data_IF_118232218389
#
_entry.id   IF_118232218389
#
_cell.length_a   1.000
_cell.length_b   1.000
_cell.length_c   1.000
_cell.angle_alpha   90.00
_cell.angle_beta   90.00
_cell.angle_gamma   90.00
#
_symmetry.space_group_name_H-M   'P 1'
#
loop_
_entity.id
_entity.type
_entity.pdbx_description
1 polymer ?
#
# COMPACT_ATOMS: atom_id res chain seq x y z
N UNK A 1 -38.74 22.90 -23.43
CA UNK A 1 -38.74 23.08 -21.68
C UNK A 1 -38.17 21.46 -21.24
N UNK A 2 -37.03 21.57 -20.91
CA UNK A 2 -36.49 20.02 -20.92
C UNK A 2 -37.53 19.46 -19.09
N UNK A 3 -38.29 18.56 -19.44
CA UNK A 3 -39.20 18.22 -18.38
C UNK A 3 -37.99 17.15 -17.91
N UNK A 4 -37.94 17.29 -16.39
CA UNK A 4 -36.85 16.84 -15.64
C UNK A 4 -37.56 15.55 -15.27
N UNK A 5 -36.97 14.45 -15.96
CA UNK A 5 -37.32 13.02 -16.34
C UNK A 5 -37.22 12.44 -15.01
N UNK A 6 -38.42 12.31 -13.95
CA UNK A 6 -38.65 12.10 -12.99
C UNK A 6 -37.95 10.32 -12.60
N UNK A 7 -37.17 9.94 -12.12
CA UNK A 7 -36.62 8.45 -11.32
C UNK A 7 -36.48 8.00 -9.91
N UNK A 8 -37.41 6.89 -10.11
CA UNK A 8 -37.01 6.36 -7.99
C UNK A 8 -36.15 5.65 -8.06
N UNK A 9 -35.35 5.38 -7.04
CA UNK A 9 -34.12 4.69 -7.07
C UNK A 9 -34.83 3.79 -5.85
N UNK A 10 -34.60 2.32 -5.60
CA UNK A 10 -35.15 2.05 -4.35
C UNK A 10 -34.33 0.72 -4.09
N UNK A 11 -33.67 0.78 -2.86
CA UNK A 11 -32.44 0.17 -2.06
C UNK A 11 -33.23 -0.89 -1.02
N UNK A 12 -32.30 -1.57 -0.47
CA UNK A 12 -32.47 -2.73 0.06
C UNK A 12 -32.09 -3.06 1.29
N UNK A 13 -32.29 -3.79 2.72
CA UNK A 13 -31.77 -3.22 3.53
C UNK A 13 -30.44 -3.51 4.00
N UNK A 14 -29.19 -3.45 3.12
CA UNK A 14 -28.08 -3.36 2.57
C UNK A 14 -27.52 -2.31 2.01
N UNK A 15 -28.50 -1.77 1.82
CA UNK A 15 -28.52 0.02 0.92
C UNK A 15 -27.93 -0.46 -0.23
N UNK A 16 -27.76 -1.66 -0.85
CA UNK A 16 -27.60 -2.54 -2.50
C UNK A 16 -28.94 -1.69 -3.43
N UNK A 17 -28.50 -1.55 -4.54
CA UNK A 17 -29.45 -0.56 -5.42
C UNK A 17 -30.46 -1.38 -6.32
N UNK A 18 -31.37 -1.88 -5.73
CA UNK A 18 -32.55 -3.39 -6.10
C UNK A 18 -33.55 -2.94 -7.38
N UNK A 19 -33.65 -1.66 -7.37
CA UNK A 19 -34.52 -0.70 -8.84
C UNK A 19 -34.47 0.63 -9.01
N UNK A 20 -34.68 0.82 -10.57
CA UNK A 20 -34.74 1.91 -11.01
C UNK A 20 -36.17 1.92 -11.79
N UNK A 21 -37.05 3.02 -11.29
CA UNK A 21 -38.25 3.39 -11.69
C UNK A 21 -38.21 4.37 -12.38
N UNK A 22 -38.02 4.86 -13.80
CA UNK A 22 -38.06 5.84 -14.72
C UNK A 22 -39.34 5.89 -14.96
N UNK A 23 -39.88 7.57 -15.01
CA UNK A 23 -41.65 7.42 -14.91
C UNK A 23 -41.84 7.22 -16.61
N UNK A 24 -40.98 7.04 -17.59
CA UNK A 24 -41.21 7.28 -18.61
C UNK A 24 -40.76 5.74 -19.46
N UNK A 25 -40.41 4.80 -18.43
CA UNK A 25 -39.45 4.07 -19.61
C UNK A 25 -39.80 2.45 -18.23
N UNK A 26 -39.75 1.38 -18.53
CA UNK A 26 -40.21 -0.14 -17.56
C UNK A 26 -39.02 0.13 -16.59
N UNK A 27 -39.38 -0.12 -15.28
CA UNK A 27 -38.93 -0.31 -13.98
C UNK A 27 -37.80 -1.61 -14.75
N UNK A 28 -36.60 -0.84 -14.06
CA UNK A 28 -35.42 -2.31 -13.74
C UNK A 28 -34.99 -2.52 -12.61
N UNK A 29 -34.86 -3.77 -12.29
CA UNK A 29 -34.65 -4.86 -11.23
C UNK A 29 -33.19 -5.50 -11.33
N UNK A 30 -32.10 -4.85 -10.08
CA UNK A 30 -31.04 -5.33 -10.06
C UNK A 30 -31.03 -6.44 -8.81
N UNK A 31 -29.98 -7.63 -9.03
CA UNK A 31 -29.61 -8.81 -8.39
C UNK A 31 -28.25 -9.04 -8.42
N UNK A 32 -27.94 -9.41 -6.73
CA UNK A 32 -26.39 -9.17 -6.53
C UNK A 32 -26.25 -10.44 -6.26
N UNK A 33 -24.88 -11.11 -6.39
CA UNK A 33 -24.34 -12.18 -5.54
C UNK A 33 -23.25 -11.31 -4.94
N UNK A 34 -23.20 -11.79 -3.67
CA UNK A 34 -22.47 -10.68 -3.08
C UNK A 34 -22.57 -9.20 -2.86
N UNK A 35 -21.35 -8.89 -3.69
CA UNK A 35 -21.02 -7.18 -3.82
C UNK A 35 -20.81 -6.70 -5.23
N UNK A 36 -21.41 -8.03 -6.10
CA UNK A 36 -21.39 -7.64 -7.36
C UNK A 36 -22.63 -7.58 -8.09
N UNK A 37 -23.18 -7.12 -9.26
CA UNK A 37 -24.28 -7.23 -9.55
C UNK A 37 -24.04 -8.66 -10.48
N UNK A 38 -25.47 -9.11 -10.25
CA UNK A 38 -25.52 -10.70 -11.34
C UNK A 38 -26.43 -10.53 -12.34
N UNK A 39 -27.54 -9.90 -12.22
CA UNK A 39 -28.67 -10.48 -13.03
C UNK A 39 -29.16 -8.85 -12.79
N UNK A 40 -29.51 -8.47 -14.02
CA UNK A 40 -30.71 -7.07 -14.50
C UNK A 40 -31.87 -7.64 -15.19
N UNK A 41 -33.28 -6.98 -14.80
CA UNK A 41 -34.26 -7.47 -15.37
C UNK A 41 -35.00 -6.14 -15.81
N UNK A 42 -35.33 -6.38 -16.97
CA UNK A 42 -36.43 -4.63 -17.30
C UNK A 42 -37.56 -5.42 -18.33
N UNK A 43 -38.55 -5.51 -18.08
CA UNK A 43 -39.77 -6.37 -18.61
C UNK A 43 -39.41 -7.71 -18.92
N UNK A 44 -39.57 -8.01 -20.32
CA UNK A 44 -39.12 -9.50 -20.86
C UNK A 44 -37.74 -9.27 -21.11
N UNK A 45 -36.83 -8.44 -20.68
CA UNK A 45 -35.73 -8.50 -21.57
C UNK A 45 -35.14 -8.27 -19.93
N UNK A 46 -33.37 -9.42 -20.01
CA UNK A 46 -32.95 -10.12 -18.69
C UNK A 46 -31.54 -9.88 -19.17
N UNK A 47 -30.29 -9.70 -18.81
CA UNK A 47 -28.95 -9.86 -18.41
C UNK A 47 -28.63 -10.39 -17.34
N UNK A 48 -27.21 -11.57 -17.46
CA UNK A 48 -26.74 -11.54 -16.50
C UNK A 48 -25.62 -11.89 -16.63
N UNK A 49 -24.84 -11.87 -15.67
CA UNK A 49 -23.22 -11.84 -15.57
C UNK A 49 -22.55 -12.83 -15.04
N UNK A 50 -21.32 -13.28 -15.93
CA UNK A 50 -21.23 -14.32 -14.86
C UNK A 50 -19.63 -13.91 -14.70
N UNK A 51 -19.12 -13.87 -13.58
CA UNK A 51 -18.21 -13.17 -13.10
C UNK A 51 -17.17 -14.65 -12.28
N UNK A 52 -16.11 -14.76 -11.99
CA UNK A 52 -15.56 -15.37 -10.78
C UNK A 52 -14.63 -14.36 -9.98
N UNK A 53 -14.81 -14.58 -8.52
CA UNK A 53 -14.31 -13.34 -7.22
C UNK A 53 -14.69 -11.98 -8.56
N UNK A 54 -13.65 -11.32 -8.88
CA UNK A 54 -13.73 -9.83 -9.23
C UNK A 54 -13.66 -9.69 -11.11
N UNK A 55 -12.97 -10.75 -11.63
CA UNK A 55 -13.09 -11.30 -13.12
C UNK A 55 -14.61 -11.52 -13.81
N UNK A 56 -14.88 -10.49 -14.17
CA UNK A 56 -15.90 -10.87 -15.54
C UNK A 56 -15.78 -11.41 -16.78
N UNK A 57 -16.32 -12.89 -16.85
CA UNK A 57 -16.17 -13.84 -17.90
C UNK A 57 -17.05 -13.35 -19.03
N UNK A 58 -18.50 -13.97 -18.76
CA UNK A 58 -18.90 -13.53 -19.74
C UNK A 58 -20.47 -12.42 -19.49
N UNK A 59 -21.20 -12.35 -20.50
CA UNK A 59 -22.51 -11.98 -20.38
C UNK A 59 -23.52 -12.46 -21.05
N UNK A 60 -24.71 -12.90 -20.91
CA UNK A 60 -25.91 -13.22 -21.19
C UNK A 60 -26.59 -12.47 -21.14
N UNK A 61 -27.13 -12.04 -22.39
CA UNK A 61 -28.65 -11.57 -22.33
C UNK A 61 -29.92 -12.32 -23.13
N UNK A 62 -31.26 -11.76 -22.37
CA UNK A 62 -32.33 -12.66 -23.18
C UNK A 62 -32.86 -11.08 -23.47
N UNK A 63 -34.22 -11.20 -24.78
CA UNK A 63 -35.14 -10.37 -25.04
C UNK A 63 -35.71 -11.02 -25.78
N UNK A 64 -37.02 -11.31 -25.06
CA UNK A 64 -38.22 -12.12 -25.16
C UNK A 64 -37.50 -13.59 -25.22
N UNK A 65 -37.64 -14.16 -26.28
CA UNK A 65 -37.11 -15.44 -26.52
C UNK A 65 -35.61 -15.78 -27.28
N UNK A 66 -34.90 -14.83 -27.45
CA UNK A 66 -33.67 -15.07 -27.91
C UNK A 66 -32.77 -14.45 -26.83
N UNK A 67 -31.65 -15.46 -26.69
CA UNK A 67 -30.90 -15.61 -25.81
C UNK A 67 -29.24 -15.42 -26.69
N UNK A 68 -28.84 -14.29 -26.05
CA UNK A 68 -27.08 -14.02 -26.55
C UNK A 68 -25.95 -14.23 -25.67
N UNK A 69 -24.82 -14.77 -25.57
CA UNK A 69 -24.34 -14.74 -24.68
C UNK A 69 -22.75 -14.13 -25.49
N UNK A 70 -22.10 -13.73 -24.98
CA UNK A 70 -20.82 -13.33 -25.54
C UNK A 70 -19.66 -13.19 -23.96
N UNK A 71 -18.42 -13.28 -24.88
CA UNK A 71 -17.34 -13.41 -23.57
C UNK A 71 -17.06 -11.82 -23.50
N UNK A 72 -15.90 -11.71 -22.05
CA UNK A 72 -15.92 -10.56 -22.03
C UNK A 72 -14.29 -10.69 -21.87
N UNK A 73 -13.54 -9.47 -22.34
CA UNK A 73 -12.11 -9.36 -21.93
C UNK A 73 -11.98 -7.99 -21.63
N UNK A 74 -11.47 -7.60 -20.23
CA UNK A 74 -11.38 -6.18 -19.11
C UNK A 74 -9.91 -6.31 -18.71
N UNK A 75 -9.73 -4.73 -18.65
CA UNK A 75 -8.65 -4.78 -18.29
C UNK A 75 -8.03 -5.17 -16.52
N UNK A 76 -6.93 -4.81 -15.98
CA UNK A 76 -7.02 -5.04 -14.81
C UNK A 76 -7.95 -4.17 -13.58
N UNK A 77 -8.49 -2.99 -13.93
CA UNK A 77 -9.74 -2.60 -13.17
C UNK A 77 -11.07 -2.75 -13.80
N UNK A 78 -11.28 -3.99 -14.06
CA UNK A 78 -12.41 -4.85 -14.58
C UNK A 78 -13.41 -3.78 -15.77
N UNK A 79 -12.55 -3.07 -16.40
CA UNK A 79 -13.36 -2.38 -17.28
C UNK A 79 -13.33 -3.10 -18.80
N UNK A 80 -14.84 -3.22 -19.16
CA UNK A 80 -14.52 -4.46 -20.24
C UNK A 80 -14.36 -3.72 -21.48
N UNK A 81 -13.28 -3.98 -21.95
CA UNK A 81 -12.54 -3.42 -23.09
C UNK A 81 -12.89 -4.21 -24.59
N UNK A 82 -13.43 -5.43 -24.20
CA UNK A 82 -13.89 -6.35 -25.71
C UNK A 82 -15.29 -7.16 -25.34
N UNK A 83 -16.61 -7.17 -25.77
CA UNK A 83 -17.60 -8.22 -25.94
C UNK A 83 -17.45 -8.84 -26.84
N UNK A 84 -17.62 -10.27 -26.57
CA UNK A 84 -17.49 -11.54 -28.16
C UNK A 84 -19.62 -11.14 -28.52
N UNK A 85 -20.00 -11.05 -29.50
CA UNK A 85 -21.23 -10.98 -29.61
C UNK A 85 -21.66 -12.20 -30.83
N UNK A 86 -22.55 -12.91 -31.35
CA UNK A 86 -22.89 -13.61 -32.65
C UNK A 86 -22.85 -12.93 -33.69
N UNK A 87 -22.42 -11.24 -33.86
CA UNK A 87 -22.21 -10.32 -34.98
C UNK A 87 -20.99 -10.23 -35.01
N UNK A 88 -20.38 -10.51 -34.26
CA UNK A 88 -18.59 -10.33 -34.22
C UNK A 88 -17.96 -9.76 -32.86
N UNK A 89 -16.91 -8.84 -32.56
CA UNK A 89 -16.09 -8.61 -31.84
C UNK A 89 -16.49 -7.08 -31.41
N UNK A 90 -17.25 -6.69 -30.39
CA UNK A 90 -17.21 -5.37 -29.88
C UNK A 90 -16.31 -4.48 -28.55
N UNK A 91 -16.14 -3.73 -29.55
CA UNK A 91 -14.28 -2.87 -28.68
C UNK A 91 -15.28 -1.88 -27.99
N UNK A 92 -14.85 -1.76 -26.95
CA UNK A 92 -15.00 -0.65 -25.86
C UNK A 92 -14.25 0.22 -25.38
N UNK A 93 -14.20 1.60 -25.50
CA UNK A 93 -13.01 2.13 -25.44
C UNK A 93 -13.47 3.84 -24.56
N UNK A 94 -12.39 3.45 -23.63
CA UNK A 94 -12.67 4.35 -22.51
C UNK A 94 -11.65 5.55 -22.56
N UNK A 95 -12.53 7.15 -21.97
CA UNK A 95 -11.29 8.32 -21.37
C UNK A 95 -10.93 7.43 -19.85
N UNK A 96 -9.95 8.38 -19.37
CA UNK A 96 -9.35 7.93 -18.24
C UNK A 96 -10.01 8.00 -16.77
N UNK A 97 -11.19 9.06 -17.00
CA UNK A 97 -12.35 8.80 -16.17
C UNK A 97 -13.46 8.36 -17.00
N UNK A 98 -13.77 6.99 -17.83
CA UNK A 98 -14.88 6.48 -17.82
C UNK A 98 -15.52 6.90 -19.13
N UNK A 99 -14.85 8.04 -19.28
CA UNK A 99 -16.50 8.12 -20.55
C UNK A 99 -15.93 7.58 -22.01
N UNK A 100 -17.06 7.32 -22.36
CA UNK A 100 -17.71 6.84 -23.39
C UNK A 100 -18.65 6.74 -24.58
N UNK A 101 -18.45 7.18 -25.74
CA UNK A 101 -19.03 6.94 -26.77
C UNK A 101 -19.96 5.89 -26.67
N UNK A 102 -21.49 5.75 -26.54
CA UNK A 102 -22.48 4.82 -26.86
C UNK A 102 -22.64 4.78 -27.94
N UNK A 103 -22.13 4.12 -29.01
CA UNK A 103 -22.41 4.00 -30.32
C UNK A 103 -23.25 2.87 -30.50
N UNK A 104 -23.10 1.80 -29.95
CA UNK A 104 -23.78 0.69 -30.03
C UNK A 104 -23.88 -0.41 -29.20
N UNK A 105 -25.11 -1.00 -28.52
CA UNK A 105 -24.64 -2.17 -27.33
C UNK A 105 -26.07 -1.70 -26.02
N UNK A 106 -27.19 -2.91 -25.49
CA UNK A 106 -27.24 -2.58 -24.63
C UNK A 106 -26.76 -1.90 -23.24
N UNK A 107 -27.56 -1.17 -23.22
CA UNK A 107 -27.22 0.36 -22.29
C UNK A 107 -26.79 -0.22 -20.96
N UNK A 108 -26.70 -0.98 -19.92
CA UNK A 108 -26.42 -1.29 -18.46
C UNK A 108 -25.43 -2.32 -18.45
N UNK A 109 -24.94 -2.74 -19.48
CA UNK A 109 -23.53 -3.45 -19.33
C UNK A 109 -22.14 -3.28 -18.56
N UNK A 110 -21.75 -3.98 -17.21
CA UNK A 110 -20.78 -3.88 -16.80
C UNK A 110 -19.87 -2.56 -18.08
N UNK A 111 -19.27 -1.64 -17.37
CA UNK A 111 -18.21 -1.07 -18.53
C UNK A 111 -17.43 -0.55 -17.37
N UNK A 112 -16.77 0.67 -17.24
CA UNK A 112 -16.17 0.82 -16.18
C UNK A 112 -15.79 0.55 -15.44
N UNK A 113 -14.60 0.03 -14.95
CA UNK A 113 -14.52 -0.35 -13.76
C UNK A 113 -15.23 -1.82 -13.53
N UNK A 114 -16.08 -2.15 -14.36
CA UNK A 114 -16.84 -3.43 -14.45
C UNK A 114 -18.17 -2.87 -13.61
N UNK A 115 -18.52 -1.88 -13.24
CA UNK A 115 -19.72 -1.16 -13.14
C UNK A 115 -20.83 -0.86 -13.87
N UNK A 116 -21.89 -1.16 -13.86
CA UNK A 116 -23.56 -0.68 -14.80
C UNK A 116 -23.52 0.49 -14.60
N UNK A 117 -23.87 0.77 -15.65
CA UNK A 117 -24.20 2.58 -16.34
C UNK A 117 -25.46 2.48 -15.87
N UNK A 118 -25.93 3.97 -15.09
CA UNK A 118 -27.41 4.21 -14.85
C UNK A 118 -27.90 4.80 -15.91
N UNK A 119 -28.74 3.93 -16.35
CA UNK A 119 -29.55 3.98 -17.63
C UNK A 119 -30.21 5.56 -18.18
N UNK A 120 -30.57 5.89 -16.80
CA UNK A 120 -30.95 7.54 -16.45
C UNK A 120 -30.26 8.56 -16.66
N UNK A 121 -29.44 8.28 -16.16
CA UNK A 121 -28.51 9.34 -15.87
C UNK A 121 -27.08 9.32 -16.63
N UNK A 122 -26.89 8.01 -17.18
CA UNK A 122 -25.75 7.70 -17.97
C UNK A 122 -24.29 7.70 -17.25
N UNK A 123 -24.69 7.80 -16.00
CA UNK A 123 -23.17 7.87 -15.04
C UNK A 123 -23.39 6.67 -14.47
N UNK A 124 -21.99 6.06 -13.31
CA UNK A 124 -21.84 5.02 -12.84
C UNK A 124 -22.40 4.62 -11.42
N UNK A 125 -23.39 4.22 -11.06
CA UNK A 125 -23.55 4.15 -9.48
C UNK A 125 -22.12 3.28 -8.61
N UNK A 126 -21.43 3.71 -8.29
CA UNK A 126 -20.40 3.61 -7.28
C UNK A 126 -20.91 3.32 -6.38
N UNK A 127 -20.07 1.84 -5.88
CA UNK A 127 -20.46 1.65 -4.15
C UNK A 127 -22.10 0.64 -4.25
N UNK A 128 -22.57 -0.04 -5.17
CA UNK A 128 -23.91 -0.48 -5.52
C UNK A 128 -24.88 0.36 -5.50
N UNK A 129 -25.15 1.98 -5.72
CA UNK A 129 -25.76 2.70 -5.82
C UNK A 129 -25.12 3.92 -4.54
N UNK A 130 -24.44 4.32 -3.53
CA UNK A 130 -23.85 4.78 -2.81
C UNK A 130 -23.42 6.28 -3.02
N UNK A 131 -22.27 6.32 -4.55
CA UNK A 131 -22.55 7.50 -5.16
C UNK A 131 -22.58 7.60 -6.53
N UNK A 132 -23.01 8.25 -6.93
CA UNK A 132 -22.96 8.66 -8.58
C UNK A 132 -21.89 9.25 -8.93
N UNK A 133 -21.41 8.51 -10.11
CA UNK A 133 -19.63 9.23 -10.21
C UNK A 133 -20.16 9.63 -11.88
N UNK A 134 -20.09 10.64 -12.28
CA UNK A 134 -20.17 11.84 -13.05
C UNK A 134 -18.73 11.47 -14.32
N UNK A 135 -18.54 10.73 -15.37
CA UNK A 135 -17.66 10.55 -16.06
C UNK A 135 -17.14 12.03 -17.25
N UNK A 136 -18.52 12.58 -17.56
CA UNK A 136 -17.80 14.03 -18.12
C UNK A 136 -17.90 15.21 -17.39
N UNK A 137 -17.90 15.08 -16.16
CA UNK A 137 -17.17 16.20 -14.75
C UNK A 137 -16.31 15.43 -13.98
N UNK A 138 -15.47 14.10 -14.23
CA UNK A 138 -14.82 13.39 -14.00
C UNK A 138 -14.44 13.43 -12.14
N UNK A 139 -15.90 13.46 -11.75
CA UNK A 139 -16.14 13.75 -10.41
C UNK A 139 -17.40 12.95 -9.62
N UNK A 140 -17.33 12.70 -8.66
CA UNK A 140 -18.47 12.10 -8.10
C UNK A 140 -19.72 13.88 -7.80
N UNK A 141 -21.01 13.18 -7.93
CA UNK A 141 -21.76 14.29 -7.94
C UNK A 141 -22.29 14.84 -6.70
N UNK A 142 -22.29 14.22 -5.86
CA UNK A 142 -22.43 14.00 -4.14
C UNK A 142 -20.80 13.94 -3.77
N UNK A 143 -21.13 14.76 -2.32
CA UNK A 143 -19.46 14.78 -1.48
C UNK A 143 -19.49 13.69 -0.89
N UNK A 144 -18.48 13.20 -0.52
CA UNK A 144 -17.89 12.19 0.45
C UNK A 144 -18.28 12.57 1.82
N UNK A 145 -18.67 11.91 2.32
CA UNK A 145 -19.45 11.91 3.72
C UNK A 145 -17.82 11.58 4.87
N UNK A 146 -16.87 11.12 4.59
CA UNK A 146 -15.57 11.02 5.27
C UNK A 146 -14.97 12.22 4.90
N UNK A 147 -14.90 13.51 4.12
CA UNK A 147 -14.32 14.42 3.60
C UNK A 147 -15.00 15.34 4.86
N UNK A 148 -13.76 16.94 5.04
CA UNK A 148 -12.84 16.58 4.86
C UNK A 148 -11.52 15.99 5.30
N UNK A 149 -12.00 15.43 6.52
CA UNK A 149 -11.09 15.00 7.85
C UNK A 149 -10.33 14.11 7.97
N UNK A 150 -11.49 12.99 7.03
CA UNK A 150 -11.33 11.37 6.85
C UNK A 150 -10.60 11.34 5.95
N UNK A 151 -11.04 9.89 5.34
CA UNK A 151 -10.54 9.22 4.28
C UNK A 151 -11.17 9.68 3.03
N UNK A 152 -11.84 10.74 2.74
CA UNK A 152 -12.46 10.96 1.57
C UNK A 152 -11.03 12.54 1.31
N UNK A 153 -10.50 12.90 1.52
CA UNK A 153 -9.46 14.08 1.65
C UNK A 153 -10.06 15.09 2.00
N UNK A 154 -9.33 16.15 1.01
CA UNK A 154 -9.37 17.57 1.54
C UNK A 154 -10.59 17.78 0.24
N UNK A 155 -10.86 17.25 -1.13
CA UNK A 155 -11.96 17.45 -2.02
C UNK A 155 -13.04 16.46 -2.20
N UNK A 156 -14.06 16.63 -1.40
CA UNK A 156 -15.16 15.84 -1.37
C UNK A 156 -15.51 14.85 -2.39
N UNK A 157 -15.22 15.45 -3.78
CA UNK A 157 -15.99 15.13 -5.49
C UNK A 157 -14.99 14.41 -6.00
N UNK A 158 -13.40 13.78 -5.37
CA UNK A 158 -12.52 13.35 -5.88
C UNK A 158 -12.41 12.11 -5.94
N UNK A 159 -12.85 12.01 -7.37
CA UNK A 159 -12.64 10.26 -8.09
C UNK A 159 -11.15 10.21 -7.97
N UNK A 160 -10.63 8.61 -7.09
CA UNK A 160 -9.68 7.96 -7.04
C UNK A 160 -8.01 8.93 -6.99
N UNK A 161 -8.11 10.31 -6.42
CA UNK A 161 -7.48 11.35 -5.92
C UNK A 161 -7.17 12.11 -7.35
N UNK A 162 -7.46 11.74 -8.53
CA UNK A 162 -7.22 11.99 -9.70
C UNK A 162 -6.24 11.21 -10.34
N UNK A 163 -6.04 10.49 -10.23
CA UNK A 163 -5.56 9.31 -10.60
C UNK A 163 -6.51 8.13 -10.97
N UNK A 164 -7.40 7.97 -12.31
CA UNK A 164 -8.35 6.78 -12.37
C UNK A 164 -7.97 6.01 -13.46
N UNK A 165 -6.59 5.99 -13.65
CA UNK A 165 -5.75 4.62 -14.73
C UNK A 165 -5.33 4.24 -13.97
N UNK A 166 -4.70 4.48 -12.41
CA UNK A 166 -4.02 3.70 -11.53
C UNK A 166 -4.83 3.00 -10.26
N UNK A 167 -6.12 3.68 -10.01
CA UNK A 167 -7.06 3.60 -8.96
C UNK A 167 -8.24 3.61 -9.34
N UNK A 168 -8.94 2.40 -8.50
CA UNK A 168 -10.45 2.00 -8.32
C UNK A 168 -11.16 2.72 -7.16
N UNK A 169 -12.43 3.02 -7.43
CA UNK A 169 -13.30 3.18 -6.18
C UNK A 169 -14.22 2.21 -6.35
N UNK A 170 -14.46 0.99 -5.90
CA UNK A 170 -15.51 -0.09 -6.02
C UNK A 170 -16.87 0.36 -4.72
N UNK A 171 -16.25 1.06 -3.76
CA UNK A 171 -17.15 1.69 -2.75
C UNK A 171 -17.82 2.63 -2.99
N UNK A 172 -17.70 3.86 -3.66
CA UNK A 172 -17.83 4.81 -4.32
C UNK A 172 -17.01 6.28 -2.63
N UNK A 173 -16.22 5.34 -2.07
CA UNK A 173 -16.23 6.49 -1.06
C UNK A 173 -14.72 6.65 -0.77
N UNK A 174 -13.74 5.61 -0.82
CA UNK A 174 -12.38 5.29 -1.14
C UNK A 174 -11.59 4.00 -2.06
N UNK A 175 -10.43 4.71 -2.85
CA UNK A 175 -10.13 4.38 -4.04
C UNK A 175 -9.39 3.12 -3.01
N UNK A 176 -9.50 1.59 -3.52
CA UNK A 176 -8.81 0.70 -3.27
C UNK A 176 -6.69 0.85 -2.62
N UNK A 177 -6.68 1.25 -2.99
CA UNK A 177 -4.94 1.38 -3.12
C UNK A 177 -4.49 2.73 -1.95
N UNK A 178 -5.69 3.79 -1.50
CA UNK A 178 -5.39 4.43 -0.64
C UNK A 178 -5.50 3.72 0.58
N UNK A 179 -6.02 2.94 0.94
CA UNK A 179 -6.33 2.18 2.22
C UNK A 179 -4.77 1.51 2.90
N UNK A 180 -4.62 0.32 1.48
CA UNK A 180 -3.39 0.22 1.46
C UNK A 180 -2.00 1.20 1.52
N UNK A 181 -1.91 2.07 0.72
CA UNK A 181 -1.22 3.13 0.58
C UNK A 181 -0.92 3.88 1.99
N UNK A 182 -2.04 4.39 2.52
CA UNK A 182 -1.64 4.76 3.68
C UNK A 182 -1.52 4.08 5.22
N UNK A 183 -1.78 2.86 5.47
CA UNK A 183 -1.12 1.66 6.19
C UNK A 183 -0.24 1.78 5.86
N UNK A 184 0.68 1.32 4.78
CA UNK A 184 2.18 1.63 4.13
C UNK A 184 2.81 2.55 4.59
N UNK A 185 2.52 3.70 4.17
CA UNK A 185 3.15 5.30 4.72
C UNK A 185 3.00 5.62 6.13
N UNK A 186 1.99 5.26 6.93
CA UNK A 186 1.91 5.62 8.58
C UNK A 186 2.89 4.43 9.54
N UNK A 187 2.85 3.20 8.68
CA UNK A 187 4.02 2.56 9.26
C UNK A 187 5.20 2.62 8.83
N UNK A 188 5.73 3.19 8.17
CA UNK A 188 6.56 3.72 7.45
C UNK A 188 7.05 4.98 8.18
N UNK A 189 5.55 6.05 8.62
CA UNK A 189 6.76 7.20 9.32
C UNK A 189 6.63 6.55 10.97
N UNK A 190 6.06 5.69 11.49
CA UNK A 190 6.36 5.22 12.62
C UNK A 190 7.31 4.94 12.90
N UNK A 191 7.96 4.13 11.99
CA UNK A 191 8.99 3.01 12.11
C UNK A 191 10.49 3.86 11.98
N UNK A 192 10.17 5.15 11.29
CA UNK A 192 11.22 5.93 10.81
C UNK A 192 11.57 7.20 11.94
N UNK A 193 10.36 7.38 12.64
CA UNK A 193 10.20 8.20 14.25
C UNK A 193 10.78 7.42 15.11
N UNK A 194 10.79 6.11 15.19
CA UNK A 194 11.71 5.26 16.34
C UNK A 194 12.69 4.73 16.08
N UNK A 195 13.01 4.95 14.98
CA UNK A 195 14.72 4.55 14.22
C UNK A 195 14.91 5.94 14.41
N UNK A 196 14.71 6.98 14.39
CA UNK A 196 15.30 8.45 15.25
C UNK A 196 15.67 8.29 16.73
N UNK A 197 15.05 7.89 17.66
CA UNK A 197 15.40 7.38 18.74
C UNK A 197 15.90 7.11 19.33
N UNK A 198 17.24 7.52 20.21
CA UNK A 198 18.15 7.30 20.71
C UNK A 198 18.01 5.67 21.57
N UNK A 199 19.10 5.15 20.79
CA UNK A 199 18.60 3.59 21.46
C UNK A 199 20.14 2.90 21.83
N UNK A 200 19.91 1.53 22.49
CA UNK A 200 21.85 0.90 22.64
C UNK A 200 22.09 0.67 21.16
N UNK A 201 23.60 0.58 20.56
CA UNK A 201 23.79 0.22 19.39
C UNK A 201 23.97 -1.08 19.34
N UNK A 202 23.13 -1.63 18.41
CA UNK A 202 23.13 -3.21 17.88
C UNK A 202 24.80 -3.85 17.89
N UNK A 203 26.07 -3.09 17.66
CA UNK A 203 27.05 -3.68 17.93
C UNK A 203 27.38 -4.13 19.55
N UNK A 204 27.28 -3.17 20.32
CA UNK A 204 27.37 -2.82 21.87
C UNK A 204 26.37 -4.28 22.36
N UNK A 205 24.75 -4.39 21.87
CA UNK A 205 24.49 -5.35 22.53
C UNK A 205 24.65 -6.48 22.08
N UNK A 206 25.25 -7.15 20.56
CA UNK A 206 25.23 -7.86 20.27
C UNK A 206 26.58 -8.59 21.28
N UNK A 207 27.53 -7.93 21.05
CA UNK A 207 29.16 -8.53 22.40
C UNK A 207 28.90 -8.94 24.06
N UNK A 208 27.69 -7.20 24.42
CA UNK A 208 27.38 -7.82 25.61
C UNK A 208 26.56 -9.55 25.68
N UNK A 209 25.66 -9.72 24.52
CA UNK A 209 24.82 -10.95 24.60
C UNK A 209 25.79 -12.15 24.55
N UNK A 210 27.16 -12.17 23.81
CA UNK A 210 28.27 -13.30 23.37
C UNK A 210 28.87 -13.22 24.50
N UNK A 211 29.37 -12.05 25.07
CA UNK A 211 30.04 -12.28 26.55
C UNK A 211 28.95 -12.85 27.73
N UNK A 212 27.57 -12.95 27.64
CA UNK A 212 26.85 -13.74 28.62
C UNK A 212 26.22 -12.93 29.77
N UNK A 213 25.87 -11.85 29.22
CA UNK A 213 24.99 -10.65 30.35
C UNK A 213 23.93 -11.46 30.47
N UNK A 214 22.74 -12.15 30.00
CA UNK A 214 22.13 -12.76 30.85
C UNK A 214 22.00 -13.83 31.81
N UNK A 215 23.38 -14.60 31.88
CA UNK A 215 23.75 -15.62 33.15
C UNK A 215 24.67 -14.39 33.91
N UNK A 216 24.75 -13.40 33.53
CA UNK A 216 25.55 -12.69 34.29
C UNK A 216 24.43 -12.02 35.66
N UNK A 217 25.02 -11.24 37.34
CA UNK A 217 24.05 -10.88 38.17
C UNK A 217 23.83 -9.23 37.95
N UNK A 218 23.76 -8.89 36.18
CA UNK A 218 23.77 -7.72 35.95
C UNK A 218 21.79 -6.95 35.91
N UNK A 219 21.85 -5.74 35.92
CA UNK A 219 20.30 -5.44 36.19
C UNK A 219 19.70 -6.08 35.04
N UNK A 220 18.34 -6.34 35.37
CA UNK A 220 17.49 -5.92 34.42
C UNK A 220 17.15 -5.45 33.38
N UNK A 221 17.36 -4.07 33.09
CA UNK A 221 17.53 -2.61 32.57
C UNK A 221 19.08 -2.90 31.63
N UNK A 222 19.64 -3.39 31.87
CA UNK A 222 20.98 -3.85 31.02
C UNK A 222 20.92 -5.35 30.47
N UNK A 223 20.19 -6.40 30.82
CA UNK A 223 19.88 -6.96 30.14
C UNK A 223 18.34 -7.08 28.48
N UNK A 224 17.69 -6.27 29.39
CA UNK A 224 16.34 -5.88 28.44
C UNK A 224 17.05 -5.11 27.19
N UNK A 225 18.50 -4.05 27.53
CA UNK A 225 18.59 -2.88 26.47
C UNK A 225 19.57 -3.88 25.79
N UNK A 226 20.27 -5.32 26.25
CA UNK A 226 21.16 -5.73 25.32
C UNK A 226 19.84 -6.62 24.67
N UNK A 227 19.38 -7.24 25.38
CA UNK A 227 17.97 -8.50 24.19
C UNK A 227 17.08 -7.60 22.75
N UNK A 228 16.77 -6.13 23.77
CA UNK A 228 15.59 -5.59 22.29
C UNK A 228 16.74 -5.05 21.48
N UNK A 229 17.74 -4.66 21.56
CA UNK A 229 18.72 -4.30 20.58
C UNK A 229 19.32 -4.68 19.83
N UNK A 230 19.64 -6.20 20.46
CA UNK A 230 20.11 -7.70 19.86
C UNK A 230 19.24 -7.80 18.66
N UNK A 231 17.68 -7.77 18.80
CA UNK A 231 16.77 -8.65 17.95
C UNK A 231 16.11 -7.45 17.20
N UNK A 232 15.96 -6.36 17.16
CA UNK A 232 15.27 -5.18 16.67
C UNK A 232 15.45 -4.86 15.27
N UNK A 233 17.44 -5.18 15.04
CA UNK A 233 17.65 -5.01 13.66
C UNK A 233 17.65 -6.08 12.92
N UNK A 234 17.54 -7.57 13.27
CA UNK A 234 17.50 -8.35 12.61
C UNK A 234 15.76 -9.01 11.88
N UNK A 235 14.82 -8.73 13.39
CA UNK A 235 13.86 -8.64 12.82
C UNK A 235 13.07 -7.81 11.88
N UNK A 236 13.50 -6.52 11.91
CA UNK A 236 13.22 -4.99 11.24
C UNK A 236 13.78 -5.54 9.85
N UNK A 237 14.69 -6.28 9.68
CA UNK A 237 15.03 -6.99 8.03
C UNK A 237 14.02 -7.81 7.72
N UNK A 238 14.00 -8.96 8.45
CA UNK A 238 13.08 -10.18 8.21
C UNK A 238 11.46 -9.28 7.47
N UNK A 239 11.25 -8.30 8.73
CA UNK A 239 9.58 -7.83 8.49
C UNK A 239 9.75 -7.01 6.93
N UNK A 240 10.92 -6.09 6.68
CA UNK A 240 11.22 -5.38 5.47
C UNK A 240 11.14 -6.16 4.13
N UNK A 241 11.89 -7.42 4.44
CA UNK A 241 12.41 -8.26 3.21
C UNK A 241 11.05 -9.26 2.55
N UNK A 242 10.21 -9.10 3.95
CA UNK A 242 8.69 -10.36 3.66
C UNK A 242 7.97 -9.11 2.99
N UNK A 243 7.99 -7.91 3.57
CA UNK A 243 7.10 -6.95 2.55
C UNK A 243 7.27 -6.63 1.29
N UNK A 244 8.99 -6.40 0.85
CA UNK A 244 9.24 -6.42 -0.54
C UNK A 244 8.73 -7.48 -1.56
N UNK A 245 9.04 -9.09 -0.85
CA UNK A 245 8.86 -10.07 -1.75
C UNK A 245 7.33 -9.53 -2.14
N UNK A 246 6.71 -9.87 -0.57
CA UNK A 246 5.24 -9.54 -0.91
C UNK A 246 4.71 -8.63 -2.40
N UNK A 247 5.34 -7.53 -1.80
CA UNK A 247 4.83 -6.64 -3.17
C UNK A 247 5.25 -6.84 -4.95
N UNK A 248 6.54 -8.00 -4.98
CA UNK A 248 6.96 -8.12 -5.66
C UNK A 248 5.54 -9.21 -6.22
N UNK A 249 5.43 -10.19 -5.44
CA UNK A 249 4.55 -11.20 -5.64
C UNK A 249 3.04 -10.75 -6.11
N UNK A 250 3.01 -9.39 -5.66
CA UNK A 250 0.93 -9.04 -5.82
C UNK A 250 1.56 -8.53 -7.19
N UNK A 251 2.56 -7.60 -8.01
CA UNK A 251 2.79 -7.77 -9.60
C UNK A 251 2.72 -8.71 -10.30
N UNK A 252 3.35 -9.89 -9.97
CA UNK A 252 3.86 -10.77 -10.18
C UNK A 252 2.55 -12.02 -10.57
N UNK A 253 1.64 -12.50 -9.53
CA UNK A 253 1.14 -13.62 -9.27
C UNK A 253 0.13 -12.42 -8.13
N UNK A 254 -0.90 -12.17 -8.33
CA UNK A 254 -2.11 -11.77 -7.78
C UNK A 254 -2.48 -12.37 -6.69
N UNK A 255 -2.99 -13.52 -7.05
CA UNK A 255 -3.91 -14.76 -6.65
C UNK A 255 -2.76 -15.81 -5.56
N UNK A 256 -1.77 -15.88 -5.79
CA UNK A 256 -0.69 -16.55 -4.72
C UNK A 256 -1.21 -16.25 -3.60
N UNK A 257 -1.27 -17.95 -2.96
CA UNK A 257 -1.40 -17.93 -1.38
C UNK A 257 -0.25 -17.64 -0.51
N UNK A 258 1.01 -17.37 -1.34
CA UNK A 258 2.18 -17.14 -0.69
C UNK A 258 1.99 -15.00 -0.07
N UNK A 259 1.29 -14.68 -0.34
CA UNK A 259 0.91 -13.36 -0.47
C UNK A 259 0.47 -13.21 1.50
N UNK A 260 -0.28 -13.72 1.44
CA UNK A 260 -1.02 -14.34 2.99
C UNK A 260 -0.08 -14.51 4.03
N UNK A 261 0.85 -15.33 3.48
CA UNK A 261 1.83 -15.57 4.67
C UNK A 261 3.10 -14.35 5.10
N UNK A 262 3.38 -14.01 3.69
CA UNK A 262 4.20 -12.93 3.78
C UNK A 262 3.60 -11.97 4.63
N UNK A 263 2.39 -11.75 4.61
CA UNK A 263 1.90 -10.21 5.22
C UNK A 263 2.06 -10.50 6.53
N UNK A 264 1.26 -12.22 7.28
CA UNK A 264 2.02 -12.13 8.73
C UNK A 264 3.09 -12.12 9.02
N UNK A 265 3.91 -12.70 7.74
CA UNK A 265 5.21 -12.96 8.92
C UNK A 265 5.82 -10.97 8.71
N UNK A 266 5.35 -10.28 7.96
CA UNK A 266 6.14 -8.73 7.91
C UNK A 266 5.17 -8.22 8.69
N UNK A 267 3.98 -8.54 9.24
CA UNK A 267 3.59 -7.94 10.45
C UNK A 267 3.97 -8.41 11.86
N UNK A 268 3.97 -9.78 11.64
CA UNK A 268 4.91 -10.13 12.97
C UNK A 268 6.40 -9.68 13.33
N UNK A 269 7.13 -9.80 12.70
CA UNK A 269 8.55 -9.69 12.33
C UNK A 269 8.64 -7.91 12.94
N UNK A 270 8.13 -6.90 12.02
CA UNK A 270 7.46 -6.01 12.38
C UNK A 270 7.18 -5.07 13.29
N UNK A 271 6.30 -5.40 14.18
CA UNK A 271 5.59 -5.69 15.81
C UNK A 271 6.67 -5.80 16.27
N UNK A 272 7.41 -6.85 16.42
CA UNK A 272 7.81 -6.98 17.31
C UNK A 272 9.53 -6.35 17.09
N UNK A 273 9.79 -6.16 15.83
CA UNK A 273 11.08 -5.09 15.62
C UNK A 273 10.78 -3.76 16.53
N UNK A 274 9.84 -3.42 16.21
CA UNK A 274 8.50 -2.17 17.06
C UNK A 274 9.38 -2.14 18.62
N UNK A 275 8.32 -2.96 19.31
CA UNK A 275 8.60 -3.59 20.44
C UNK A 275 9.98 -3.59 20.93
N UNK A 276 10.77 -4.27 20.55
CA UNK A 276 11.91 -4.71 20.92
C UNK A 276 12.53 -2.94 21.02
N UNK A 277 13.01 -2.48 19.43
CA UNK A 277 13.00 -1.15 19.54
C UNK A 277 12.68 0.16 20.56
N UNK A 278 11.41 -0.47 21.31
CA UNK A 278 10.81 0.61 22.37
C UNK A 278 11.76 0.21 23.95
N UNK A 279 12.27 -1.17 23.98
CA UNK A 279 12.61 -1.75 24.63
C UNK A 279 14.27 -1.19 25.09
N UNK A 280 14.87 -1.20 23.45
CA UNK A 280 16.20 -0.75 23.41
C UNK A 280 16.21 0.93 24.02
N UNK A 281 14.93 1.35 23.48
CA UNK A 281 15.24 3.08 23.74
C UNK A 281 14.98 3.22 25.20
N UNK A 282 14.08 2.53 25.97
CA UNK A 282 13.84 2.66 27.22
C UNK A 282 14.89 2.57 28.01
N UNK A 283 15.80 1.14 27.45
CA UNK A 283 16.89 0.97 28.63
C UNK A 283 18.41 2.25 28.42
N UNK A 284 18.30 2.71 27.05
CA UNK A 284 18.81 3.94 26.74
C UNK A 284 18.89 5.08 26.85
N UNK A 285 17.24 5.38 27.92
CA UNK A 285 17.87 6.66 28.86
C UNK A 285 18.09 6.93 29.78
N UNK A 286 18.58 6.12 30.12
CA UNK A 286 19.29 5.93 31.40
C UNK A 286 20.97 5.75 30.83
N UNK A 287 22.02 7.24 31.10
CA UNK A 287 22.64 7.67 30.62
C UNK A 287 24.18 6.67 30.77
N UNK A 288 23.75 5.60 32.32
CA UNK A 288 24.54 4.51 32.58
C UNK A 288 24.73 3.62 31.73
N UNK A 289 23.75 3.07 31.39
CA UNK A 289 23.37 2.11 30.42
C UNK A 289 24.30 1.79 29.34
N UNK A 290 24.87 2.44 28.61
CA UNK A 290 25.69 2.31 27.66
C UNK A 290 26.95 2.32 27.99
N UNK A 291 27.62 3.06 28.97
CA UNK A 291 29.05 2.91 29.50
C UNK A 291 28.81 1.27 29.86
N UNK A 292 28.00 0.74 30.91
CA UNK A 292 27.87 -0.28 31.61
C UNK A 292 27.96 -1.56 30.93
N UNK A 293 27.84 -0.96 29.55
CA UNK A 293 27.27 -2.48 28.65
C UNK A 293 29.21 -2.39 28.03
N UNK A 294 29.35 -1.47 27.70
CA UNK A 294 30.53 -1.68 27.27
C UNK A 294 31.69 -1.92 28.24
N UNK A 295 31.84 -1.15 29.30
CA UNK A 295 32.32 -2.10 30.45
C UNK A 295 32.28 -3.64 30.89
N UNK A 296 31.23 -4.13 30.34
CA UNK A 296 30.40 -6.01 30.43
C UNK A 296 31.83 -6.48 29.39
N UNK A 297 31.81 -5.50 28.33
CA UNK A 297 32.06 -6.46 26.82
C UNK A 297 33.80 -6.61 27.12
N UNK A 298 34.32 -5.46 27.57
CA UNK A 298 35.93 -5.10 27.71
C UNK A 298 36.37 -5.83 28.60
N UNK A 299 35.60 -6.29 29.98
CA UNK A 299 36.05 -7.48 31.38
C UNK A 299 35.98 -8.33 30.80
N UNK A 300 35.14 -8.86 29.74
CA UNK A 300 35.19 -10.40 29.34
C UNK A 300 35.82 -10.46 28.00
N UNK A 301 36.70 -9.88 27.09
CA UNK A 301 37.36 -10.09 26.33
C UNK A 301 38.76 -10.61 27.17
N UNK A 302 39.03 -11.96 26.42
CA UNK A 302 40.98 -12.57 27.10
C UNK A 302 41.94 -11.22 26.40
N UNK A 303 42.25 -10.90 27.38
CA UNK A 303 43.58 -10.05 26.72
C UNK A 303 44.40 -10.59 25.76
N UNK A 304 44.08 -10.66 24.70
CA UNK A 304 44.44 -10.96 22.93
C UNK A 304 44.38 -9.60 22.15
N UNK A 305 45.94 -8.97 22.29
CA UNK A 305 45.86 -8.21 21.53
C UNK A 305 46.36 -6.74 21.90
N UNK A 306 46.87 -6.28 23.17
CA UNK A 306 47.39 -5.25 23.87
C UNK A 306 48.61 -4.94 22.33
N UNK A 307 48.22 -3.81 22.07
CA UNK A 307 48.95 -3.34 20.20
C UNK A 307 50.27 -3.08 21.29
N UNK A 308 51.45 -3.38 20.46
CA UNK A 308 52.71 -3.21 21.66
C UNK A 308 52.67 -1.85 21.76
N UNK A 309 52.77 -0.99 22.94
CA UNK A 309 53.16 0.31 23.28
C UNK A 309 54.50 0.19 22.92
N UNK A 310 55.05 0.98 21.54
CA UNK A 310 56.74 1.55 21.33
C UNK A 310 57.27 1.70 22.49
N UNK A 311 58.43 1.24 23.23
CA UNK A 311 58.91 1.88 24.02
C UNK A 311 59.65 3.27 24.10
N UNK A 312 59.73 4.24 24.60
CA UNK A 312 60.34 5.61 24.63
C UNK A 312 61.46 5.05 24.21
N UNK A 313 61.98 5.75 22.93
CA UNK A 313 63.26 6.15 22.12
C UNK A 313 63.46 7.33 22.95
N UNK A 314 64.53 7.45 23.82
CA UNK A 314 65.52 8.60 24.05
C UNK A 314 66.57 8.11 23.69
N UNK A 315 66.47 8.76 22.39
CA UNK A 315 67.64 9.04 21.78
C UNK A 315 67.68 10.88 21.60
N UNK A 316 69.17 11.20 21.65
CA UNK A 316 69.19 12.66 21.87
C UNK A 316 69.52 13.68 20.53
N UNK A 317 68.49 14.70 20.23
CA UNK A 317 68.53 15.45 19.11
C UNK A 317 69.73 15.97 19.13
N UNK A 318 70.39 15.47 17.73
CA UNK A 318 71.32 16.42 17.00
C UNK A 318 70.93 17.12 16.42
N UNK A 319 71.39 19.01 16.32
CA UNK A 319 70.92 19.83 16.19
C UNK A 319 70.87 20.32 14.63
N UNK A 320 71.72 19.65 13.97
CA UNK A 320 72.18 19.89 12.48
C UNK A 320 70.68 19.26 11.83
N UNK A 321 69.42 19.70 11.56
CA UNK A 321 68.94 19.58 10.10
C UNK A 321 67.39 19.91 10.23
N UNK A 322 67.49 21.37 9.49
CA UNK A 322 66.15 22.12 9.55
C UNK A 322 65.75 22.23 7.68
N UNK A 323 65.51 21.80 6.93
CA UNK A 323 65.17 22.21 5.89
C UNK A 323 64.32 21.33 5.12
N UNK A 324 63.97 20.45 5.46
CA UNK A 324 63.66 19.22 4.62
C UNK A 324 61.84 19.28 4.69
N UNK A 325 61.52 18.96 5.61
CA UNK A 325 60.15 19.09 6.47
C UNK A 325 59.71 19.83 5.75
N UNK A 326 59.44 21.07 5.37
CA UNK A 326 59.07 22.32 4.81
C UNK A 326 58.69 22.43 3.61
N UNK A 327 59.33 21.54 2.96
CA UNK A 327 58.90 21.08 1.28
C UNK A 327 58.18 20.29 0.81
N UNK A 328 58.24 19.22 1.92
CA UNK A 328 57.07 18.22 1.29
C UNK A 328 55.64 18.50 1.91
N UNK A 329 55.52 19.96 2.83
CA UNK A 329 54.44 19.95 3.72
C UNK A 329 53.78 21.04 2.26
N UNK A 330 54.58 21.62 1.64
CA UNK A 330 53.95 22.64 0.33
C UNK A 330 53.70 22.09 -0.69
N UNK A 331 54.17 20.56 -0.90
CA UNK A 331 53.94 20.06 -1.89
C UNK A 331 52.76 19.42 -1.75
N UNK A 332 52.05 18.76 -0.80
CA UNK A 332 51.07 18.36 -0.18
C UNK A 332 49.94 19.45 -0.63
N UNK A 333 50.26 20.58 -0.27
CA UNK A 333 48.90 21.67 -0.67
C UNK A 333 49.12 21.91 -2.18
N UNK A 334 49.84 22.11 -2.85
CA UNK A 334 49.90 22.49 -4.18
C UNK A 334 48.89 21.16 -4.47
N UNK A 335 48.77 19.58 -4.45
CA UNK A 335 47.85 19.07 -5.15
C UNK A 335 46.82 18.83 -4.82
N UNK A 336 46.23 19.47 -3.99
CA UNK A 336 44.48 19.66 -3.10
C UNK A 336 43.87 20.78 -4.00
N UNK A 337 44.56 21.64 -5.17
CA UNK A 337 44.27 22.74 -5.49
C UNK A 337 43.63 22.26 -6.98
N UNK A 338 44.70 21.32 -7.74
CA UNK A 338 44.35 21.76 -9.04
C UNK A 338 43.41 20.00 -9.24
N UNK A 339 41.87 20.09 -9.27
CA UNK A 339 41.07 19.04 -9.89
C UNK A 339 39.69 20.15 -9.81
#
# INVERSE_FOLDING_TARGET
MNTLKKCRYRYDALDLLVGIEPAEAQALQRFYCREHLATELQGTSSQRVFQHDKQLLALQSRRGDVFNSGLLATDQQRSVLWVTEPGGLVRQAYAPYGHRRVEHGPGSLPGFTGEALDPVTGHYLLGNGHRLFNTLLMRFNGPDSLSPFGRGGLNPYAYCLGDPVNFSDPTGNVSEANLIGMIFSSVVLLTTVITLLPAVPFLVAKNALGAGILKSGQSAKLKIGAVSSGLAGPLALVGAGAGLTRAVIQEVDPDSSAQRFLSWVSLIAGSTALLARGGSYWAARDPKTLPALKRFTENKQPASIAKPTSPPSSVPEDPRQPVRSSLQQAAKVIRRHSV
#
